data_IF_320894609392
#
_entry.id   IF_320894609392
#
_cell.length_a   1.000
_cell.length_b   1.000
_cell.length_c   1.000
_cell.angle_alpha   90.00
_cell.angle_beta   90.00
_cell.angle_gamma   90.00
#
_symmetry.space_group_name_H-M   'P 1'
#
loop_
_entity.id
_entity.type
_entity.pdbx_description
1 polymer ?
#
# COMPACT_ATOMS: atom_id res chain seq x y z
N UNK A 1 11.94 35.02 7.88
CA UNK A 1 10.93 34.09 7.32
C UNK A 1 10.06 34.09 6.76
N UNK A 2 9.57 33.97 5.37
CA UNK A 2 8.99 34.28 4.59
C UNK A 2 7.46 34.24 4.26
N UNK A 3 6.72 34.08 4.74
CA UNK A 3 5.35 33.93 4.64
C UNK A 3 4.82 33.03 3.55
N UNK A 4 5.29 33.55 2.14
CA UNK A 4 5.14 33.21 0.77
C UNK A 4 5.66 32.02 0.69
N UNK A 5 6.76 31.29 1.60
CA UNK A 5 7.29 30.05 0.98
C UNK A 5 5.96 28.96 1.90
N UNK A 6 5.59 29.34 2.97
CA UNK A 6 4.63 28.78 3.81
C UNK A 6 3.33 28.19 3.42
N UNK A 7 3.07 29.39 2.47
CA UNK A 7 2.03 28.69 1.16
C UNK A 7 2.53 28.16 0.23
N UNK A 8 3.29 28.03 -0.46
CA UNK A 8 3.70 27.68 -1.49
C UNK A 8 3.94 26.36 -0.90
N UNK A 9 4.40 25.71 0.02
CA UNK A 9 4.51 24.45 0.81
C UNK A 9 3.37 23.72 1.30
N UNK A 10 2.30 24.61 1.57
CA UNK A 10 0.84 24.14 0.88
C UNK A 10 0.19 23.62 -0.46
N UNK A 11 0.60 24.40 -1.13
CA UNK A 11 0.36 23.48 -2.49
C UNK A 11 0.88 22.66 -2.96
N UNK A 12 2.18 22.50 -2.60
CA UNK A 12 2.66 21.13 -2.78
C UNK A 12 1.76 19.84 -2.23
N UNK A 13 1.32 19.79 -1.06
CA UNK A 13 0.32 19.09 -0.55
C UNK A 13 -0.92 17.95 -1.46
N UNK A 14 -1.55 19.39 -2.51
CA UNK A 14 -2.69 18.57 -3.00
C UNK A 14 -2.04 17.92 -4.23
N UNK A 15 -1.17 18.43 -4.72
CA UNK A 15 -0.46 18.23 -6.22
C UNK A 15 -0.79 16.85 -6.56
N UNK A 16 -0.34 15.62 -5.86
CA UNK A 16 -0.73 14.36 -6.27
C UNK A 16 -2.11 14.16 -6.48
N UNK A 17 -3.37 14.81 -5.84
CA UNK A 17 -4.60 14.82 -6.63
C UNK A 17 -5.01 15.36 -7.42
N UNK A 18 -4.26 16.41 -8.25
CA UNK A 18 -5.04 17.31 -9.24
C UNK A 18 -4.12 16.94 -10.67
N UNK A 19 -2.85 15.90 -9.80
CA UNK A 19 -2.05 15.56 -11.10
C UNK A 19 -1.65 14.38 -10.44
N UNK A 20 -2.08 13.49 -11.03
CA UNK A 20 -1.93 12.28 -10.85
C UNK A 20 0.00 11.75 -10.96
N UNK A 21 0.51 11.47 -9.66
CA UNK A 21 1.70 10.55 -10.04
C UNK A 21 1.86 10.03 -11.48
N UNK A 22 2.82 10.69 -12.37
CA UNK A 22 3.37 10.05 -13.74
C UNK A 22 3.81 8.28 -13.38
N UNK A 23 3.16 7.82 -12.56
CA UNK A 23 3.18 6.23 -12.31
C UNK A 23 2.97 5.32 -13.49
N UNK A 24 3.73 5.14 -14.54
CA UNK A 24 3.10 4.67 -16.22
C UNK A 24 2.62 3.27 -15.50
N UNK A 25 1.76 2.65 -16.84
CA UNK A 25 0.67 1.20 -16.57
C UNK A 25 1.69 -0.10 -15.97
N UNK A 26 3.57 0.13 -15.91
CA UNK A 26 4.56 -0.97 -15.37
C UNK A 26 4.72 -0.44 -14.40
N UNK A 27 4.01 0.10 -12.92
CA UNK A 27 4.48 0.21 -11.83
C UNK A 27 3.81 0.47 -10.88
N UNK A 28 2.26 0.75 -11.36
CA UNK A 28 0.60 0.68 -10.76
C UNK A 28 0.93 -0.31 -9.16
N UNK A 29 1.15 -1.82 -9.74
CA UNK A 29 1.26 -2.53 -8.44
C UNK A 29 2.18 -1.86 -7.27
N UNK A 30 3.58 -1.18 -7.66
CA UNK A 30 3.99 -0.85 -6.54
C UNK A 30 3.93 -0.19 -5.39
N UNK A 31 2.26 0.29 -5.85
CA UNK A 31 1.30 1.53 -4.83
C UNK A 31 0.49 0.44 -4.04
N UNK A 32 0.38 -0.76 -4.01
CA UNK A 32 -0.46 -1.87 -3.29
C UNK A 32 0.65 -2.28 -2.58
N UNK A 33 2.04 -2.11 -1.96
CA UNK A 33 2.95 -2.05 -0.86
C UNK A 33 2.45 -1.47 0.34
N UNK A 34 2.51 0.45 -0.46
CA UNK A 34 2.07 1.38 0.76
C UNK A 34 0.75 1.02 1.38
N UNK A 35 -0.23 0.76 0.11
CA UNK A 35 -1.58 0.89 0.47
C UNK A 35 -1.97 -0.69 1.92
N UNK A 36 -1.32 -1.81 1.47
CA UNK A 36 -1.09 -3.05 2.41
C UNK A 36 -0.77 -3.21 3.61
N UNK A 37 0.63 -2.00 3.57
CA UNK A 37 1.34 -1.87 5.06
C UNK A 37 0.58 -0.47 5.48
N UNK A 38 -0.17 0.28 5.09
CA UNK A 38 -0.81 0.90 5.57
C UNK A 38 -1.75 0.67 6.15
N UNK A 39 -3.16 -0.44 6.13
CA UNK A 39 -3.90 -1.20 6.03
C UNK A 39 -3.51 -1.81 7.16
N UNK A 40 -2.28 -2.93 7.26
CA UNK A 40 -1.51 -3.54 8.06
C UNK A 40 -1.45 -2.81 9.66
N UNK A 41 -0.76 -1.73 9.43
CA UNK A 41 -0.80 -1.14 10.45
C UNK A 41 -1.83 -0.17 11.34
N UNK A 42 -3.03 0.24 10.52
CA UNK A 42 -4.06 0.88 10.97
C UNK A 42 -4.81 -0.76 11.77
N UNK A 43 -5.09 -1.72 11.30
CA UNK A 43 -5.66 -2.31 11.34
C UNK A 43 -4.94 -3.45 12.72
N UNK A 44 -3.87 -3.50 13.23
CA UNK A 44 -3.21 -4.00 13.85
C UNK A 44 -3.04 -2.35 15.24
N UNK A 45 -2.81 -1.53 14.86
CA UNK A 45 -3.12 -0.40 15.86
C UNK A 45 -4.47 -0.26 16.70
N UNK A 46 -5.54 -0.78 16.12
CA UNK A 46 -6.78 -0.65 16.68
C UNK A 46 -7.02 -1.75 17.75
N UNK A 47 -6.91 -2.97 16.73
CA UNK A 47 -6.73 -4.42 17.69
C UNK A 47 -5.86 -4.66 18.69
N UNK A 48 -4.90 -3.85 18.80
CA UNK A 48 -3.42 -4.65 19.74
C UNK A 48 -3.47 -4.05 21.25
N UNK A 49 -3.50 -4.20 22.26
CA UNK A 49 -3.48 -3.90 23.57
C UNK A 49 -2.17 -3.05 24.25
N UNK A 50 -0.92 -3.40 23.57
CA UNK A 50 0.29 -2.90 23.67
C UNK A 50 0.57 -2.19 22.57
N UNK A 51 0.67 -0.93 22.01
CA UNK A 51 1.21 -0.22 21.34
C UNK A 51 2.91 -0.56 20.57
N UNK A 52 3.62 -1.28 21.49
CA UNK A 52 4.91 -1.75 21.79
C UNK A 52 5.26 -2.99 20.80
N UNK A 53 4.01 -3.73 20.27
CA UNK A 53 3.62 -5.13 19.43
C UNK A 53 2.89 -4.68 17.87
N UNK A 54 2.57 -3.62 18.09
CA UNK A 54 1.78 -2.91 17.07
C UNK A 54 2.83 -3.03 15.92
N UNK A 55 4.29 -2.73 15.42
CA UNK A 55 4.76 -2.65 13.90
C UNK A 55 5.83 -4.11 13.85
N UNK A 56 5.82 -5.01 14.57
CA UNK A 56 6.38 -6.18 14.71
C UNK A 56 5.42 -6.99 13.73
N UNK A 57 3.86 -7.05 14.72
CA UNK A 57 2.65 -7.56 14.02
C UNK A 57 1.96 -7.16 12.70
N UNK A 58 2.01 -5.65 12.56
CA UNK A 58 1.55 -5.74 11.42
C UNK A 58 2.94 -5.87 10.36
N UNK A 59 4.39 -5.78 10.38
CA UNK A 59 4.81 -6.45 9.54
C UNK A 59 4.34 -8.12 9.20
N UNK A 60 4.39 -8.87 9.83
CA UNK A 60 3.51 -9.95 10.02
C UNK A 60 2.49 -9.79 8.91
N UNK A 61 1.45 -9.28 9.09
CA UNK A 61 0.29 -8.82 8.56
C UNK A 61 0.17 -8.54 7.21
N UNK A 62 1.12 -7.67 6.83
CA UNK A 62 2.06 -7.26 5.61
C UNK A 62 2.36 -8.51 4.60
N UNK A 63 2.91 -8.61 5.61
CA UNK A 63 3.40 -10.05 4.60
C UNK A 63 2.67 -11.23 4.44
N UNK A 64 1.50 -11.53 5.39
CA UNK A 64 0.40 -12.60 4.54
C UNK A 64 -0.51 -11.96 3.74
N UNK A 65 -0.67 -10.54 3.68
CA UNK A 65 -1.52 -10.16 2.81
C UNK A 65 -1.01 -10.09 1.41
N UNK A 66 0.32 -10.19 1.51
CA UNK A 66 1.00 -10.24 0.17
C UNK A 66 1.30 -12.01 -0.34
N UNK A 67 1.26 -12.23 0.64
CA UNK A 67 1.44 -13.83 0.35
C UNK A 67 0.50 -14.34 -0.25
N UNK A 68 -1.08 -14.41 0.29
CA UNK A 68 -2.16 -14.55 -0.39
C UNK A 68 -2.44 -14.26 -1.48
N UNK A 69 -2.42 -12.40 -1.77
CA UNK A 69 -2.06 -11.79 -2.96
C UNK A 69 -1.50 -12.66 -3.78
N UNK A 70 -0.23 -12.91 -3.68
CA UNK A 70 0.80 -13.91 -4.63
C UNK A 70 0.13 -15.46 -5.03
N UNK A 71 -0.31 -16.00 -3.64
CA UNK A 71 -1.01 -17.43 -3.88
C UNK A 71 -2.69 -17.44 -4.73
N UNK A 72 -3.03 -16.42 -4.65
CA UNK A 72 -4.21 -16.04 -5.26
C UNK A 72 -4.47 -15.35 -6.78
N UNK A 73 -3.23 -15.12 -7.08
CA UNK A 73 -3.29 -14.58 -8.59
C UNK A 73 -2.23 -15.78 -9.20
N UNK A 74 -1.46 -16.53 -8.84
CA UNK A 74 -0.98 -17.89 -9.14
C UNK A 74 -1.91 -18.98 -9.61
N UNK A 75 -2.69 -19.20 -8.31
CA UNK A 75 -4.14 -19.90 -8.73
C UNK A 75 -4.84 -19.52 -9.68
N UNK A 76 -5.21 -18.45 -10.12
CA UNK A 76 -6.16 -18.26 -10.88
C UNK A 76 -5.35 -18.02 -12.55
N UNK A 77 -4.18 -17.85 -12.20
CA UNK A 77 -3.26 -18.06 -13.24
C UNK A 77 -3.02 -19.46 -14.14
N UNK A 78 -3.18 -20.24 -13.20
CA UNK A 78 -2.69 -21.83 -13.06
C UNK A 78 -4.00 -22.53 -13.79
N UNK A 79 -4.90 -21.63 -13.13
CA UNK A 79 -6.55 -22.22 -13.55
C UNK A 79 -7.05 -21.70 -14.78
N UNK A 80 -6.40 -20.72 -15.25
CA UNK A 80 -6.79 -20.37 -16.60
C UNK A 80 -5.71 -20.74 -17.63
N UNK A 81 -4.57 -21.33 -17.04
CA UNK A 81 -3.67 -22.19 -18.44
C UNK A 81 -4.16 -23.45 -18.32
N UNK A 82 -4.69 -24.03 -17.69
CA UNK A 82 -5.64 -25.16 -16.87
C UNK A 82 -6.78 -25.40 -17.78
N UNK A 83 -7.46 -24.35 -17.94
CA UNK A 83 -8.92 -24.66 -19.08
C UNK A 83 -8.91 -24.04 -20.38
N UNK A 84 -7.64 -23.61 -20.74
CA UNK A 84 -7.47 -23.24 -22.17
C UNK A 84 -6.61 -23.93 -23.20
N UNK A 85 -5.98 -25.56 -22.38
CA UNK A 85 -5.15 -27.03 -22.79
C UNK A 85 -6.39 -27.62 -23.22
#
# INVERSE_FOLDING_TARGET
MNIMLLAAHKAYAYVPFVKPLPLGWTHWYLLLLPLCLAIAVVYKSIRCQSMRRVPRESLVLFVFIVAVMMATAGALATLVNYLER
#
